data_IF_546263542393
#
_entry.id   IF_546263542393
#
_cell.length_a   1.000
_cell.length_b   1.000
_cell.length_c   1.000
_cell.angle_alpha   90.00
_cell.angle_beta   90.00
_cell.angle_gamma   90.00
#
_symmetry.space_group_name_H-M   'P 1'
#
loop_
_entity.id
_entity.type
_entity.pdbx_description
1 polymer ?
#
# COMPACT_ATOMS: atom_id res chain seq x y z
N UNK A 1 0.18 10.18 -11.98
CA UNK A 1 -0.09 9.25 -10.96
C UNK A 1 -1.78 8.54 -11.37
N UNK A 2 -1.70 7.14 -10.96
CA UNK A 2 -3.72 6.53 -10.71
C UNK A 2 -4.21 6.44 -9.53
N UNK A 3 -3.34 7.22 -8.77
CA UNK A 3 -3.92 7.04 -7.15
C UNK A 3 -4.41 5.83 -6.47
N UNK A 4 -4.19 4.98 -7.27
CA UNK A 4 -4.21 3.53 -6.12
C UNK A 4 -3.32 2.98 -5.57
N UNK A 5 -2.39 2.76 -4.32
CA UNK A 5 -2.16 2.20 -3.52
C UNK A 5 -1.26 1.64 -3.63
N UNK A 6 -0.24 0.87 -3.64
CA UNK A 6 0.37 -0.30 -4.14
C UNK A 6 0.04 -1.16 -2.81
N UNK A 7 0.13 -2.53 -3.06
CA UNK A 7 -0.48 -3.59 -2.25
C UNK A 7 0.52 -4.99 -2.27
N UNK A 8 0.50 -5.44 -0.83
CA UNK A 8 1.44 -6.81 -0.73
C UNK A 8 2.78 -6.07 -1.64
N UNK A 9 3.76 -7.35 -1.84
CA UNK A 9 5.30 -7.09 -2.25
C UNK A 9 5.11 -6.00 -2.47
N UNK A 10 4.95 -4.86 -3.80
CA UNK A 10 5.24 -4.00 -4.11
C UNK A 10 5.47 -2.99 -3.55
N UNK A 11 4.56 -2.82 -2.41
CA UNK A 11 5.05 -2.05 -0.85
C UNK A 11 5.91 -2.05 -0.67
N UNK A 12 6.49 -3.40 -0.06
CA UNK A 12 7.96 -3.07 0.80
C UNK A 12 8.99 -2.69 0.01
N UNK A 13 8.74 -3.73 -1.46
CA UNK A 13 9.90 -3.43 -2.80
C UNK A 13 10.19 -2.02 -2.96
N UNK A 14 8.92 -0.97 -2.74
CA UNK A 14 9.15 0.70 -3.01
C UNK A 14 9.43 1.49 -1.69
N UNK A 15 9.31 0.72 -0.76
CA UNK A 15 9.72 1.47 0.23
C UNK A 15 11.47 1.04 0.54
N UNK A 16 11.79 -0.52 0.24
CA UNK A 16 13.07 -0.63 0.50
C UNK A 16 14.44 0.18 -1.12
N UNK A 17 13.37 0.40 -1.91
CA UNK A 17 14.49 0.59 -3.05
C UNK A 17 14.11 2.41 -2.71
N UNK A 18 13.18 2.97 -2.22
CA UNK A 18 13.23 4.26 -1.70
C UNK A 18 13.56 4.90 -0.49
N UNK A 19 13.93 3.56 0.36
CA UNK A 19 15.20 3.92 1.56
C UNK A 19 16.53 4.02 1.17
N UNK A 20 16.75 3.05 0.14
CA UNK A 20 18.32 2.41 -0.56
C UNK A 20 19.00 3.85 -1.18
N UNK A 21 17.59 4.96 -2.07
CA UNK A 21 18.17 5.90 -2.54
C UNK A 21 17.78 6.82 -1.69
N UNK A 22 17.43 6.57 -1.09
CA UNK A 22 17.35 8.34 0.07
C UNK A 22 15.70 9.24 -0.71
N UNK A 23 14.96 8.43 -0.74
CA UNK A 23 14.15 9.27 -1.27
C UNK A 23 12.81 9.34 -0.24
N UNK A 24 12.47 10.65 0.28
CA UNK A 24 11.73 11.14 1.14
C UNK A 24 10.33 10.82 1.13
N UNK A 25 10.12 9.91 -0.05
CA UNK A 25 8.14 10.06 -0.42
C UNK A 25 7.82 8.77 -0.98
N UNK A 26 7.42 7.86 -0.61
CA UNK A 26 6.77 6.74 -1.39
C UNK A 26 5.64 6.92 -2.74
N UNK A 27 5.54 7.85 -3.17
CA UNK A 27 4.56 8.30 -4.62
C UNK A 27 5.42 8.12 -5.52
N UNK A 28 5.43 6.85 -6.47
CA UNK A 28 5.68 6.43 -7.69
C UNK A 28 4.75 6.36 -8.96
N UNK A 29 5.49 6.50 -9.87
CA UNK A 29 4.67 6.52 -11.46
C UNK A 29 5.61 5.92 -12.43
N UNK A 30 5.07 5.46 -13.64
CA UNK A 30 5.48 5.10 -14.71
C UNK A 30 5.82 6.60 -15.54
N UNK A 31 7.05 6.37 -16.31
CA UNK A 31 7.18 7.56 -17.21
C UNK A 31 6.18 8.24 -18.02
N UNK A 32 5.57 7.44 -18.46
CA UNK A 32 4.11 8.02 -18.69
C UNK A 32 3.10 8.78 -17.58
N UNK A 33 3.10 7.95 -16.64
CA UNK A 33 2.26 8.77 -15.67
C UNK A 33 2.75 9.89 -15.17
N UNK A 34 3.92 10.17 -15.35
CA UNK A 34 4.51 11.79 -14.65
C UNK A 34 4.08 12.18 -16.21
N UNK A 35 4.21 12.52 -17.12
CA UNK A 35 3.81 12.62 -18.60
C UNK A 35 2.70 13.05 -18.92
N UNK A 36 1.82 12.42 -18.80
CA UNK A 36 0.14 12.67 -18.49
C UNK A 36 -0.19 13.34 -17.10
N UNK A 37 0.92 13.55 -16.31
CA UNK A 37 0.70 14.36 -15.54
C UNK A 37 1.18 15.84 -15.29
N UNK A 38 1.73 16.22 -16.21
CA UNK A 38 2.45 17.43 -16.47
C UNK A 38 3.77 17.86 -16.22
N UNK A 39 4.23 16.37 -15.99
CA UNK A 39 5.61 16.03 -15.45
C UNK A 39 6.97 15.67 -15.83
N UNK A 40 8.17 15.63 -16.18
CA UNK A 40 9.10 15.15 -16.65
C UNK A 40 10.26 14.37 -15.58
N UNK A 41 10.54 12.94 -16.09
CA UNK A 41 12.01 12.22 -15.40
C UNK A 41 12.94 13.22 -15.73
N UNK A 42 13.62 13.12 -14.82
CA UNK A 42 15.06 14.00 -14.94
C UNK A 42 15.80 13.27 -15.95
N UNK A 43 16.72 13.88 -17.20
CA UNK A 43 17.82 12.74 -17.91
C UNK A 43 18.92 12.17 -16.80
N UNK A 44 18.70 10.84 -16.84
CA UNK A 44 20.73 10.71 -16.70
C UNK A 44 19.41 9.30 -15.12
N UNK A 45 18.26 9.86 -14.84
CA UNK A 45 17.60 8.89 -13.69
C UNK A 45 17.13 7.56 -14.05
N UNK A 46 17.58 6.73 -13.37
CA UNK A 46 17.57 4.98 -13.11
C UNK A 46 16.06 5.11 -12.88
N UNK A 47 15.23 4.12 -13.21
CA UNK A 47 13.78 3.51 -13.08
C UNK A 47 13.88 2.35 -12.04
N UNK A 48 13.46 2.60 -10.91
CA UNK A 48 12.98 0.80 -10.17
C UNK A 48 11.98 0.28 -10.41
N UNK A 49 12.31 -1.22 -10.70
CA UNK A 49 11.64 -1.96 -11.39
C UNK A 49 10.20 -2.82 -10.53
N UNK A 50 9.03 -2.82 -10.43
CA UNK A 50 8.02 -3.33 -9.92
C UNK A 50 7.42 -4.40 -10.79
N UNK A 51 6.78 -5.28 -10.23
CA UNK A 51 6.45 -6.28 -10.63
C UNK A 51 4.79 -6.68 -10.02
N UNK A 52 4.12 -6.50 -10.96
CA UNK A 52 2.47 -6.22 -11.39
C UNK A 52 1.92 -7.84 -11.53
N UNK A 53 1.52 -8.97 -10.62
CA UNK A 53 0.80 -9.94 -10.71
C UNK A 53 -0.41 -9.52 -10.97
N UNK A 54 -0.99 -10.42 -11.86
CA UNK A 54 -2.58 -10.47 -12.67
C UNK A 54 -3.00 -11.52 -12.84
N UNK A 55 -3.81 -12.37 -12.77
CA UNK A 55 -4.49 -13.60 -12.99
C UNK A 55 -5.11 -12.80 -14.33
N UNK A 56 -5.29 -13.83 -15.47
CA UNK A 56 -6.08 -13.97 -16.84
C UNK A 56 -6.49 -15.09 -17.16
N UNK A 57 -8.06 -15.08 -17.23
CA UNK A 57 -8.13 -15.84 -18.02
C UNK A 57 -8.02 -16.15 -19.51
N UNK A 58 -7.83 -17.57 -19.72
CA UNK A 58 -7.17 -17.66 -21.55
C UNK A 58 -8.53 -18.53 -21.74
N UNK A 59 -9.48 -18.07 -22.47
CA UNK A 59 -10.81 -18.47 -23.36
C UNK A 59 -10.04 -18.91 -24.42
N UNK A 60 -9.28 -20.41 -24.24
CA UNK A 60 -9.15 -21.34 -25.74
C UNK A 60 -10.20 -21.02 -27.12
N UNK A 61 -8.67 -20.42 -28.16
CA UNK A 61 -9.74 -20.49 -29.38
C UNK A 61 -9.63 -21.55 -29.71
N UNK A 62 -10.75 -21.92 -30.37
CA UNK A 62 -10.97 -23.18 -30.59
C UNK A 62 -9.94 -23.99 -31.73
N UNK A 63 -9.42 -24.97 -31.59
CA UNK A 63 -8.98 -25.91 -32.77
C UNK A 63 -7.83 -26.67 -31.89
N UNK A 64 -8.66 -27.70 -30.84
CA UNK A 64 -8.26 -29.45 -30.72
C UNK A 64 -9.60 -29.75 -30.00
N UNK A 65 -9.98 -30.54 -30.51
CA UNK A 65 -10.81 -31.54 -29.43
C UNK A 65 -10.23 -32.30 -28.29
N UNK A 66 -10.51 -32.05 -27.17
CA UNK A 66 -10.24 -32.72 -26.32
C UNK A 66 -10.34 -32.37 -24.61
N UNK A 67 -11.31 -32.46 -23.97
CA UNK A 67 -11.19 -33.34 -22.36
C UNK A 67 -10.78 -31.99 -21.84
N UNK A 68 -11.88 -31.74 -20.36
CA UNK A 68 -12.29 -31.40 -19.29
C UNK A 68 -13.22 -29.76 -19.22
N UNK A 69 -13.59 -29.25 -19.09
CA UNK A 69 -14.06 -28.25 -19.22
C UNK A 69 -14.07 -26.85 -17.95
N UNK A 70 -12.69 -27.25 -17.16
CA UNK A 70 -11.64 -27.21 -16.14
C UNK A 70 -11.58 -25.26 -16.65
N UNK A 71 -11.87 -24.15 -15.55
CA UNK A 71 -11.44 -22.49 -16.38
C UNK A 71 -10.10 -22.30 -15.74
N UNK A 72 -9.23 -22.57 -16.52
CA UNK A 72 -7.36 -22.26 -16.84
C UNK A 72 -6.83 -20.66 -16.24
N UNK A 73 -7.70 -20.19 -14.93
CA UNK A 73 -7.13 -19.35 -14.62
C UNK A 73 -5.52 -19.10 -14.73
N UNK A 74 -4.64 -18.26 -15.53
CA UNK A 74 -3.28 -18.61 -15.49
C UNK A 74 -2.69 -17.10 -14.95
N UNK A 75 -1.85 -17.08 -13.75
CA UNK A 75 -1.16 -16.01 -13.02
C UNK A 75 0.25 -15.78 -13.93
N UNK A 76 -0.08 -13.97 -14.35
CA UNK A 76 0.89 -13.45 -15.26
C UNK A 76 1.48 -12.38 -14.55
N UNK A 77 2.61 -12.47 -14.41
CA UNK A 77 3.61 -11.67 -14.01
C UNK A 77 4.26 -10.72 -14.99
N UNK A 78 3.98 -8.93 -14.55
CA UNK A 78 4.26 -8.36 -15.40
C UNK A 78 5.32 -7.09 -15.09
N UNK A 79 6.47 -6.92 -14.96
CA UNK A 79 7.38 -5.78 -14.70
C UNK A 79 7.05 -4.54 -15.12
N UNK A 80 7.11 -3.46 -14.55
CA UNK A 80 7.15 -1.99 -15.34
C UNK A 80 7.97 -1.46 -14.01
N UNK A 81 8.42 -0.56 -15.25
CA UNK A 81 9.34 0.45 -14.81
C UNK A 81 9.03 2.16 -14.46
N UNK A 82 9.02 2.09 -12.84
CA UNK A 82 8.55 3.20 -12.09
C UNK A 82 9.93 4.12 -11.63
N UNK A 83 9.38 5.82 -11.13
CA UNK A 83 10.18 6.35 -11.13
C UNK A 83 9.64 7.04 -9.82
N UNK A 84 10.77 7.75 -8.70
CA UNK A 84 10.28 8.24 -7.61
C UNK A 84 9.28 9.45 -8.08
N UNK A 85 8.68 10.51 -7.42
CA UNK A 85 8.71 11.73 -7.28
C UNK A 85 10.07 12.66 -7.01
N UNK A 86 11.04 12.35 -6.05
CA UNK A 86 11.88 13.21 -6.16
C UNK A 86 13.18 12.91 -7.51
N UNK A 87 12.67 11.82 -8.17
CA UNK A 87 12.97 12.13 -10.31
C UNK A 87 13.01 12.60 -10.84
N UNK A 88 11.72 13.75 -11.04
CA UNK A 88 10.28 14.15 -11.83
C UNK A 88 10.76 15.59 -11.17
N UNK A 89 10.87 16.22 -12.43
CA UNK A 89 10.63 17.82 -12.28
C UNK A 89 8.72 18.37 -12.71
N UNK A 90 8.42 19.13 -12.67
CA UNK A 90 7.39 20.18 -13.15
C UNK A 90 6.18 19.30 -12.14
N UNK A 91 6.32 18.51 -11.10
CA UNK A 91 5.20 17.78 -10.38
C UNK A 91 4.86 18.08 -9.12
N UNK A 92 3.77 19.25 -8.66
CA UNK A 92 3.61 19.87 -7.53
C UNK A 92 2.36 18.78 -7.10
N UNK A 93 2.64 18.63 -5.92
CA UNK A 93 1.39 18.00 -5.06
C UNK A 93 0.27 18.66 -4.63
N UNK A 94 -0.35 18.09 -4.58
CA UNK A 94 -1.85 18.40 -4.14
C UNK A 94 -1.50 18.30 -2.25
N UNK A 95 -1.87 19.83 -1.85
CA UNK A 95 -1.36 19.62 -0.61
C UNK A 95 -2.48 19.08 0.38
N UNK A 96 -1.87 17.97 0.76
CA UNK A 96 -2.50 17.34 1.90
C UNK A 96 -2.82 17.90 3.22
N UNK A 97 -3.27 18.94 4.21
CA UNK A 97 -3.51 18.75 5.17
C UNK A 97 -3.62 18.13 6.29
N UNK A 98 -2.20 18.59 7.04
CA UNK A 98 -1.78 17.54 8.42
C UNK A 98 -3.33 18.48 9.27
N UNK A 99 -4.22 17.43 9.58
CA UNK A 99 -4.85 17.50 10.86
C UNK A 99 -4.82 17.54 11.98
N UNK A 100 -5.23 18.51 12.54
CA UNK A 100 -4.70 18.48 13.87
C UNK A 100 -4.55 16.77 14.86
N UNK A 101 -4.02 17.21 15.70
CA UNK A 101 -3.75 15.88 16.66
C UNK A 101 -4.91 15.23 16.90
N UNK A 102 -5.46 15.52 17.90
CA UNK A 102 -7.44 15.65 18.37
C UNK A 102 -8.24 14.87 17.52
N UNK A 103 -7.95 15.53 16.05
CA UNK A 103 -8.74 15.34 14.71
C UNK A 103 -8.28 14.08 14.32
N UNK A 104 -7.07 13.59 14.37
CA UNK A 104 -6.10 12.46 13.83
C UNK A 104 -6.71 11.12 14.79
N UNK A 105 -6.61 11.44 16.19
CA UNK A 105 -7.03 10.69 17.37
C UNK A 105 -8.42 10.68 16.77
N UNK A 106 -9.23 11.46 16.89
CA UNK A 106 -11.05 10.82 16.88
C UNK A 106 -11.77 10.60 15.62
N UNK A 107 -10.51 10.28 14.45
CA UNK A 107 -10.61 8.92 13.29
C UNK A 107 -10.02 8.13 13.58
N UNK A 108 -9.00 7.78 14.15
CA UNK A 108 -8.84 6.52 15.14
C UNK A 108 -9.49 5.77 15.49
N UNK A 109 -9.93 6.72 16.68
CA UNK A 109 -11.07 5.88 17.60
C UNK A 109 -12.12 5.44 16.58
N UNK A 110 -12.65 6.23 15.66
CA UNK A 110 -13.66 6.29 15.22
C UNK A 110 -13.80 5.23 14.15
N UNK A 111 -12.26 4.63 13.38
CA UNK A 111 -11.94 3.88 12.71
C UNK A 111 -12.12 2.30 13.40
N UNK A 112 -11.44 2.44 14.60
CA UNK A 112 -11.46 1.31 15.51
C UNK A 112 -12.56 0.96 16.08
N UNK A 113 -13.53 2.02 16.43
CA UNK A 113 -15.04 1.93 16.81
C UNK A 113 -15.78 0.73 15.90
N UNK A 114 -15.62 1.40 14.67
CA UNK A 114 -16.47 0.78 13.46
C UNK A 114 -15.73 -0.66 12.75
N UNK A 115 -14.69 -1.09 13.60
CA UNK A 115 -14.12 -2.27 13.05
C UNK A 115 -15.08 -3.28 13.74
N UNK A 116 -15.64 -2.99 14.85
CA UNK A 116 -16.58 -3.93 15.35
C UNK A 116 -15.77 -5.09 16.38
N UNK A 117 -14.11 -4.98 16.24
CA UNK A 117 -13.08 -5.72 16.74
C UNK A 117 -13.27 -5.64 18.38
N UNK A 118 -13.41 -6.76 19.08
CA UNK A 118 -13.57 -6.94 20.80
C UNK A 118 -12.32 -6.85 21.12
N UNK A 119 -12.48 -5.91 22.02
CA UNK A 119 -11.16 -5.46 22.80
C UNK A 119 -11.36 -5.70 24.41
N UNK A 120 -10.31 -5.94 25.33
CA UNK A 120 -9.95 -6.43 26.20
C UNK A 120 -9.27 -5.52 26.83
N UNK A 121 -9.40 -4.51 27.87
CA UNK A 121 -8.49 -3.79 28.33
C UNK A 121 -7.90 -4.10 30.35
N UNK A 122 -6.70 -4.57 30.35
CA UNK A 122 -5.84 -4.97 31.05
C UNK A 122 -4.82 -5.36 30.80
N UNK A 123 -3.87 -6.36 31.59
CA UNK A 123 -2.48 -6.49 32.16
C UNK A 123 -1.55 -5.40 31.20
N UNK A 124 -0.19 -5.88 30.97
CA UNK A 124 1.21 -5.14 31.03
C UNK A 124 1.40 -4.82 29.63
N UNK A 125 0.83 -6.12 28.65
CA UNK A 125 1.37 -6.62 26.87
C UNK A 125 -0.21 -6.09 26.05
N UNK A 126 0.31 -5.32 25.13
CA UNK A 126 -1.21 -5.52 23.66
C UNK A 126 -0.63 -7.33 22.79
N UNK A 127 -2.16 -7.46 22.74
CA UNK A 127 -1.35 -9.08 21.92
C UNK A 127 -2.92 -9.38 21.13
N UNK A 128 -3.05 -9.84 19.88
CA UNK A 128 -4.39 -10.55 19.84
C UNK A 128 -3.75 -11.98 19.97
N UNK A 129 -5.82 -12.22 20.30
CA UNK A 129 -5.82 -13.70 21.52
C UNK A 129 -7.08 -14.80 20.01
N UNK A 130 -6.40 -15.15 19.11
CA UNK A 130 -7.02 -16.15 17.96
C UNK A 130 -8.16 -16.88 18.53
N UNK A 131 -8.19 -17.37 19.40
CA UNK A 131 -9.01 -18.82 19.96
C UNK A 131 -9.65 -17.95 20.58
N UNK A 132 -10.44 -16.32 20.91
CA UNK A 132 -11.56 -15.57 20.96
C UNK A 132 -11.60 -14.62 20.17
N UNK A 133 -11.19 -14.43 18.91
CA UNK A 133 -10.80 -13.48 17.96
C UNK A 133 -11.46 -12.08 18.93
N UNK A 134 -10.21 -11.74 20.27
CA UNK A 134 -10.38 -10.78 20.67
C UNK A 134 -8.40 -10.40 20.82
N UNK A 135 -8.73 -8.66 21.33
CA UNK A 135 -7.64 -7.71 21.31
C UNK A 135 -7.45 -7.63 22.40
N UNK A 136 -6.32 -8.04 23.57
CA UNK A 136 -5.96 -7.30 24.80
C UNK A 136 -5.26 -6.46 24.13
N UNK A 137 -5.43 -5.02 25.36
CA UNK A 137 -4.58 -3.60 25.03
C UNK A 137 -4.77 -3.25 26.93
N UNK A 138 -3.12 -2.79 27.06
CA UNK A 138 -2.89 -2.36 28.48
C UNK A 138 -3.66 -1.14 28.69
N UNK A 139 -3.99 -0.92 29.78
CA UNK A 139 -4.93 0.06 30.12
C UNK A 139 -3.89 1.74 29.73
N UNK A 140 -4.79 2.44 28.87
CA UNK A 140 -4.48 3.85 28.20
C UNK A 140 -3.09 4.32 29.22
N UNK A 141 -3.50 4.65 30.28
CA UNK A 141 -2.28 4.93 31.49
C UNK A 141 -0.57 4.30 31.68
N UNK A 142 -0.99 3.11 30.71
CA UNK A 142 0.72 2.50 30.40
C UNK A 142 1.04 2.88 29.22
N UNK A 143 0.80 3.94 28.60
CA UNK A 143 1.45 4.50 26.87
C UNK A 143 1.89 5.76 27.42
N UNK A 144 3.01 6.51 26.87
CA UNK A 144 3.50 7.76 26.91
C UNK A 144 2.44 8.79 26.65
N UNK A 145 1.67 8.52 25.24
CA UNK A 145 0.89 9.76 24.57
C UNK A 145 -0.49 9.21 23.85
N UNK A 146 -1.26 9.14 23.78
CA UNK A 146 -2.24 8.63 22.42
C UNK A 146 -1.89 8.45 21.54
N UNK A 147 -0.87 9.28 20.67
CA UNK A 147 -0.48 8.27 19.23
C UNK A 147 0.52 7.26 19.59
N UNK A 148 0.99 6.60 20.97
CA UNK A 148 1.35 5.23 21.15
C UNK A 148 0.44 4.30 21.46
N UNK A 149 -0.78 4.62 22.01
CA UNK A 149 -2.02 3.74 21.96
C UNK A 149 -2.97 3.02 20.89
N UNK A 150 -2.53 3.90 19.66
CA UNK A 150 -3.51 3.53 18.16
C UNK A 150 -2.52 3.56 17.05
#
# INVERSE_FOLDING_TARGET
SSGKRYRGINTLALWGAGFAAGYGDGLWGTYKQWQDAGAQVREGERSTTVVLWREIQVSRQADNEDDDDDEHRRMFARAFSVFNIAQVDGYERPNTPVLPETERLAHAEAFITNLGVKTEFGGSEAYYRPSADTVFMPPFTSFRDAASFY
#
